data_IF_967548189093
#
_entry.id   IF_967548189093
#
_cell.length_a   1.000
_cell.length_b   1.000
_cell.length_c   1.000
_cell.angle_alpha   90.00
_cell.angle_beta   90.00
_cell.angle_gamma   90.00
#
_symmetry.space_group_name_H-M   'P 1'
#
loop_
_entity.id
_entity.type
_entity.pdbx_description
1 polymer ?
#
# COMPACT_ATOMS: atom_id res chain seq x y z
N UNK A 1 23.49 -0.99 8.79
CA UNK A 1 23.11 -0.95 7.69
C UNK A 1 24.08 -1.79 6.66
N UNK A 2 23.75 -2.72 5.52
CA UNK A 2 24.60 -3.16 4.75
C UNK A 2 24.31 -2.27 3.52
N UNK A 3 25.23 -3.05 2.72
CA UNK A 3 25.40 -2.03 0.49
C UNK A 3 23.79 -2.45 0.40
N UNK A 4 22.65 -2.73 0.31
CA UNK A 4 21.55 -3.26 -0.28
C UNK A 4 20.13 -2.88 0.52
N UNK A 5 20.31 -2.70 2.08
CA UNK A 5 19.06 -2.33 2.87
C UNK A 5 18.75 -1.11 2.34
N UNK A 6 18.90 -0.22 1.59
CA UNK A 6 17.72 0.83 1.01
C UNK A 6 16.95 0.69 -0.25
N UNK A 7 17.56 -0.75 -1.18
CA UNK A 7 16.47 -1.04 -2.25
C UNK A 7 15.49 -2.23 -1.80
N UNK A 8 15.94 -2.98 -0.24
CA UNK A 8 14.94 -4.43 0.27
C UNK A 8 13.39 -4.43 0.25
N UNK A 9 12.82 -4.79 0.27
CA UNK A 9 11.46 -4.71 1.51
C UNK A 9 11.78 -4.97 2.57
N UNK A 10 10.31 -4.15 3.21
CA UNK A 10 10.77 -4.09 4.15
C UNK A 10 10.31 -5.41 5.40
N UNK A 11 10.84 -5.78 6.86
CA UNK A 11 10.57 -6.97 7.30
C UNK A 11 9.63 -6.05 8.51
N UNK A 12 8.94 -7.47 9.33
CA UNK A 12 7.82 -6.86 10.21
C UNK A 12 8.43 -6.45 10.90
N UNK A 13 9.53 -6.26 12.07
CA UNK A 13 9.78 -5.41 13.01
C UNK A 13 9.89 -4.09 12.47
N UNK A 14 10.02 -3.63 11.19
CA UNK A 14 10.32 -2.84 10.31
C UNK A 14 9.07 -1.60 10.08
N UNK A 15 7.52 -2.31 10.12
CA UNK A 15 6.39 -2.38 9.92
C UNK A 15 5.73 -1.26 10.87
N UNK A 16 5.77 -1.39 11.92
CA UNK A 16 5.33 -0.64 13.39
C UNK A 16 6.09 0.93 13.14
N UNK A 17 7.33 1.03 12.93
CA UNK A 17 8.11 2.40 12.88
C UNK A 17 7.56 2.80 11.53
N UNK A 18 7.62 1.77 10.33
CA UNK A 18 7.40 2.96 8.93
C UNK A 18 6.13 3.53 9.28
N UNK A 19 5.29 2.64 9.64
CA UNK A 19 3.33 2.98 9.77
C UNK A 19 3.80 4.55 10.88
N UNK A 20 4.33 4.83 11.81
CA UNK A 20 4.29 5.86 12.46
C UNK A 20 5.31 7.32 11.75
N UNK A 21 6.48 6.78 11.14
CA UNK A 21 7.07 7.94 10.24
C UNK A 21 5.70 8.35 9.43
N UNK A 22 5.16 7.22 8.56
CA UNK A 22 3.91 7.94 7.78
C UNK A 22 3.04 8.29 8.05
N UNK A 23 2.44 7.85 9.22
CA UNK A 23 1.37 9.17 10.09
C UNK A 23 1.68 10.53 10.11
N UNK A 24 2.91 10.65 10.88
CA UNK A 24 3.81 11.77 11.45
C UNK A 24 4.06 12.67 10.03
N UNK A 25 3.53 12.34 9.15
CA UNK A 25 4.03 13.33 7.42
C UNK A 25 2.87 14.09 7.39
N UNK A 26 3.28 15.81 7.63
CA UNK A 26 2.20 16.44 7.49
C UNK A 26 1.12 16.32 6.16
N UNK A 27 2.56 16.42 5.13
CA UNK A 27 2.10 16.09 3.52
C UNK A 27 1.02 15.13 3.41
N UNK A 28 1.79 14.26 4.06
CA UNK A 28 0.33 12.45 3.62
C UNK A 28 -1.03 12.97 3.99
N UNK A 29 -1.13 13.11 5.75
CA UNK A 29 -2.16 13.73 5.85
C UNK A 29 -3.12 14.91 5.36
N UNK A 30 -2.14 15.65 5.49
CA UNK A 30 -3.30 16.74 4.13
C UNK A 30 -3.56 16.08 2.74
N UNK A 31 -2.91 15.61 1.87
CA UNK A 31 -3.27 14.58 0.75
C UNK A 31 -4.34 13.90 1.01
N UNK A 32 -4.43 13.31 2.08
CA UNK A 32 -5.76 12.06 2.45
C UNK A 32 -7.05 13.16 2.76
N UNK A 33 -6.74 14.29 3.54
CA UNK A 33 -7.49 15.14 4.21
C UNK A 33 -8.38 15.49 2.25
N UNK A 34 -7.58 16.28 1.76
CA UNK A 34 -8.22 16.67 0.15
C UNK A 34 -8.87 15.27 -0.07
N UNK A 35 -8.32 14.33 -0.27
CA UNK A 35 -8.72 13.25 -1.60
C UNK A 35 -10.17 13.15 -0.66
N UNK A 36 -10.74 12.99 0.97
CA UNK A 36 -11.57 12.36 1.46
C UNK A 36 -12.38 14.07 1.89
N UNK A 37 -12.50 14.39 2.11
CA UNK A 37 -13.06 16.11 2.91
C UNK A 37 -12.41 17.22 1.63
N UNK A 38 -12.52 16.85 0.04
CA UNK A 38 -12.38 18.12 -1.02
C UNK A 38 -13.00 19.21 -0.38
N UNK A 39 -14.17 19.54 0.18
CA UNK A 39 -14.64 20.55 0.06
C UNK A 39 -14.64 21.25 1.58
N UNK A 40 -13.86 20.27 2.36
CA UNK A 40 -13.82 20.79 3.93
C UNK A 40 -12.39 20.94 3.94
N UNK A 41 -11.29 20.63 3.47
CA UNK A 41 -10.02 20.44 3.35
C UNK A 41 -9.54 21.59 4.02
N UNK A 42 -9.95 22.43 2.79
CA UNK A 42 -9.35 23.71 2.96
C UNK A 42 -9.92 25.06 3.44
N UNK A 43 -11.34 24.32 4.78
CA UNK A 43 -11.88 25.72 5.29
C UNK A 43 -11.40 25.28 6.77
N UNK A 44 -11.30 24.04 6.96
CA UNK A 44 -10.71 23.75 8.26
C UNK A 44 -9.42 22.40 8.41
N UNK A 45 -8.70 22.68 8.10
CA UNK A 45 -7.46 21.91 8.07
C UNK A 45 -7.07 21.45 9.78
N UNK A 46 -6.62 22.59 10.01
CA UNK A 46 -6.59 22.23 12.20
C UNK A 46 -7.84 21.12 12.60
N UNK A 47 -8.81 21.57 11.84
CA UNK A 47 -9.50 20.12 12.58
C UNK A 47 -9.29 18.48 12.12
N UNK A 48 -9.71 18.86 11.00
CA UNK A 48 -9.49 17.55 10.30
C UNK A 48 -8.46 16.64 10.13
N UNK A 49 -7.01 17.36 10.41
CA UNK A 49 -5.74 16.91 10.01
C UNK A 49 -5.27 15.55 11.12
N UNK A 50 -5.84 16.47 12.48
CA UNK A 50 -5.63 15.72 13.83
C UNK A 50 -6.74 14.28 13.91
N UNK A 51 -8.20 14.52 13.60
CA UNK A 51 -8.55 13.98 13.36
C UNK A 51 -8.57 12.71 12.14
N UNK A 52 -8.00 12.86 10.73
CA UNK A 52 -7.42 11.91 10.22
C UNK A 52 -6.67 10.99 10.63
N UNK A 53 -4.94 12.37 11.26
CA UNK A 53 -4.72 11.21 12.08
C UNK A 53 -4.97 10.02 13.54
N UNK A 54 -5.69 10.39 13.75
CA UNK A 54 -6.51 9.46 14.86
C UNK A 54 -7.18 8.66 14.53
N UNK A 55 -7.85 8.67 13.46
CA UNK A 55 -8.43 7.60 12.56
C UNK A 55 -7.72 6.09 12.10
N UNK A 56 -6.63 6.96 11.67
CA UNK A 56 -5.77 6.19 10.83
C UNK A 56 -4.50 5.08 11.89
N UNK A 57 -4.52 6.02 12.61
CA UNK A 57 -3.54 5.27 14.18
C UNK A 57 -4.74 4.38 14.67
N UNK A 58 -5.88 4.44 14.71
CA UNK A 58 -6.71 3.77 15.19
C UNK A 58 -7.06 2.18 14.13
N UNK A 59 -7.21 2.71 13.03
CA UNK A 59 -7.03 1.50 11.80
C UNK A 59 -5.85 0.67 11.88
N UNK A 60 -4.73 1.53 12.13
CA UNK A 60 -3.37 0.71 11.65
C UNK A 60 -2.86 0.56 13.53
N UNK A 61 -3.69 0.59 14.33
CA UNK A 61 -3.33 -0.33 16.02
C UNK A 61 -3.10 -1.81 15.34
N UNK A 62 -2.12 -2.27 15.90
CA UNK A 62 -1.90 -3.36 16.16
C UNK A 62 -1.23 -4.19 14.75
N UNK A 63 -0.94 -3.22 13.95
CA UNK A 63 -0.50 -3.67 12.83
C UNK A 63 0.82 -3.91 12.60
N UNK A 64 1.70 -4.99 13.00
CA UNK A 64 3.17 -5.26 13.03
C UNK A 64 3.98 -6.47 12.36
N UNK A 65 3.10 -6.34 11.17
CA UNK A 65 3.79 -7.35 10.08
C UNK A 65 3.26 -7.48 8.52
N UNK A 66 3.91 -7.32 7.51
CA UNK A 66 3.66 -6.48 6.32
C UNK A 66 2.57 -7.58 5.88
N UNK A 67 2.46 -8.81 6.13
CA UNK A 67 1.03 -9.71 6.00
C UNK A 67 -0.37 -8.91 6.40
N UNK A 68 -0.06 -8.48 7.11
CA UNK A 68 -1.13 -7.68 8.33
C UNK A 68 -1.70 -6.50 7.70
N UNK A 69 -0.69 -5.68 7.37
CA UNK A 69 -0.58 -4.69 6.46
C UNK A 69 -1.58 -5.18 5.06
N UNK A 70 -0.95 -5.62 4.72
CA UNK A 70 -1.00 -6.61 2.64
C UNK A 70 -3.05 -6.36 2.92
N UNK A 71 -3.39 -7.60 3.80
CA UNK A 71 -4.45 -7.64 4.25
C UNK A 71 -5.56 -6.57 4.99
N UNK A 72 -5.33 -5.98 5.22
CA UNK A 72 -5.79 -4.72 5.42
C UNK A 72 -6.18 -3.78 3.84
N UNK A 73 -4.88 -3.67 3.32
CA UNK A 73 -4.89 -3.19 1.55
C UNK A 73 -5.61 -4.42 0.93
N UNK A 74 -5.80 -5.34 0.87
CA UNK A 74 -6.51 -6.20 0.32
C UNK A 74 -7.98 -6.16 0.25
N UNK A 75 -8.38 -5.70 1.65
CA UNK A 75 -9.94 -5.40 1.56
C UNK A 75 -10.50 -3.88 1.05
N UNK A 76 -9.65 -2.97 1.34
CA UNK A 76 -9.81 -1.87 0.68
C UNK A 76 -9.49 -2.02 -1.53
N UNK A 77 -8.96 -2.93 -1.54
CA UNK A 77 -8.68 -3.18 -3.14
C UNK A 77 -10.17 -4.09 -3.53
N UNK A 78 -10.41 -5.17 -2.93
CA UNK A 78 -12.08 -5.52 -2.98
C UNK A 78 -12.43 -4.78 -2.89
N UNK A 79 -13.15 -3.89 -1.82
CA UNK A 79 -14.42 -3.04 -1.59
C UNK A 79 -14.56 -2.06 -3.17
N UNK A 80 -13.08 -1.59 -3.30
CA UNK A 80 -13.09 -0.73 -4.60
C UNK A 80 -13.34 -1.88 -5.66
N UNK A 81 -12.78 -2.43 -6.35
CA UNK A 81 -13.05 -3.26 -7.49
C UNK A 81 -14.91 -3.63 -7.27
N UNK A 82 -15.19 -4.07 -6.10
CA UNK A 82 -16.71 -4.27 -6.17
C UNK A 82 -17.55 -3.35 -6.57
N UNK A 83 -17.04 -1.68 -6.06
CA UNK A 83 -17.76 -0.57 -6.23
C UNK A 83 -17.54 0.29 -7.61
N UNK A 84 -16.45 -0.09 -8.19
CA UNK A 84 -15.78 0.83 -9.06
C UNK A 84 -15.24 -0.21 -10.62
N UNK A 85 -14.60 -1.17 -10.53
CA UNK A 85 -14.45 -2.17 -11.66
C UNK A 85 -15.51 -2.75 -12.57
N UNK A 86 -15.78 -2.65 -13.43
CA UNK A 86 -17.05 -2.98 -14.49
C UNK A 86 -16.92 -4.74 -14.62
N UNK A 87 -15.55 -4.79 -14.86
CA UNK A 87 -15.22 -6.23 -15.02
C UNK A 87 -13.81 -6.02 -14.63
N UNK A 88 -12.95 -7.66 -13.78
CA UNK A 88 -12.06 -8.17 -13.34
C UNK A 88 -12.22 -9.42 -13.40
N UNK A 89 -11.05 -9.80 -14.27
CA UNK A 89 -11.17 -11.14 -14.95
C UNK A 89 -9.75 -11.53 -14.00
N UNK A 90 -9.43 -13.05 -13.40
CA UNK A 90 -8.08 -13.65 -13.34
C UNK A 90 -7.95 -14.82 -14.01
N UNK A 91 -6.84 -15.29 -14.79
CA UNK A 91 -6.55 -16.66 -15.37
C UNK A 91 -4.74 -17.10 -15.61
N UNK A 92 -5.07 -18.63 -15.22
CA UNK A 92 -3.70 -18.91 -15.27
C UNK A 92 -2.83 -18.94 -13.63
N UNK A 93 -3.04 -18.34 -13.17
CA UNK A 93 -3.08 -18.47 -11.77
C UNK A 93 -2.94 -20.09 -11.02
N UNK A 94 -3.56 -20.61 -11.43
CA UNK A 94 -3.83 -22.44 -11.11
C UNK A 94 -3.11 -22.99 -11.80
N UNK A 95 -1.72 -22.48 -12.44
CA UNK A 95 -0.81 -23.10 -12.96
C UNK A 95 0.83 -22.74 -12.32
N UNK A 96 0.49 -21.85 -11.67
CA UNK A 96 1.59 -21.45 -10.51
C UNK A 96 1.75 -22.40 -9.02
N UNK A 97 2.88 -23.09 -8.61
CA UNK A 97 3.00 -23.39 -7.36
C UNK A 97 3.03 -22.61 -6.54
N UNK A 98 2.35 -22.77 -5.48
CA UNK A 98 2.88 -21.28 -4.34
C UNK A 98 4.27 -21.79 -3.47
N UNK A 99 4.89 -22.93 -3.94
CA UNK A 99 6.41 -23.08 -3.16
C UNK A 99 7.34 -22.63 -4.11
N UNK A 100 7.27 -21.66 -5.26
CA UNK A 100 8.29 -21.74 -6.52
C UNK A 100 8.23 -20.27 -6.34
N UNK A 101 9.54 -19.62 -6.52
CA UNK A 101 10.09 -17.93 -7.07
C UNK A 101 9.48 -18.40 -8.32
N UNK A 102 8.32 -16.86 -8.63
CA UNK A 102 8.20 -16.47 -10.10
C UNK A 102 8.80 -15.03 -10.44
N UNK A 103 9.15 -14.74 -11.55
CA UNK A 103 9.37 -13.16 -12.12
C UNK A 103 8.07 -12.79 -12.36
N UNK A 104 7.33 -12.09 -11.92
CA UNK A 104 6.61 -11.36 -12.91
C UNK A 104 6.40 -10.26 -13.71
N UNK A 105 6.31 -10.20 -15.06
CA UNK A 105 6.57 -9.33 -15.99
C UNK A 105 5.21 -8.59 -16.36
N UNK A 106 4.69 -7.13 -15.63
CA UNK A 106 4.11 -6.63 -16.49
C UNK A 106 4.47 -5.46 -17.51
N UNK A 107 2.96 -5.20 -17.97
CA UNK A 107 3.38 -3.67 -19.11
C UNK A 107 2.79 -2.83 -17.70
N UNK A 108 3.49 -1.76 -18.19
CA UNK A 108 3.28 -0.33 -17.51
C UNK A 108 2.11 0.83 -17.65
N UNK A 109 1.40 0.40 -17.37
CA UNK A 109 0.12 1.33 -17.49
C UNK A 109 -0.41 2.17 -16.00
N UNK A 110 0.39 1.61 -15.15
CA UNK A 110 0.22 2.01 -13.39
C UNK A 110 1.01 1.57 -12.64
N UNK A 111 1.80 2.41 -12.55
CA UNK A 111 2.97 2.17 -11.27
C UNK A 111 2.52 1.62 -10.27
N UNK A 112 1.55 2.20 -9.80
CA UNK A 112 0.99 1.44 -8.46
C UNK A 112 0.35 0.64 -8.17
N UNK A 113 -1.01 1.03 -9.12
CA UNK A 113 -2.17 -0.20 -8.87
C UNK A 113 -1.74 -1.81 -10.12
N UNK A 114 -0.85 -1.42 -10.97
CA UNK A 114 -0.33 -2.61 -11.50
C UNK A 114 -0.23 -3.93 -10.83
N UNK A 115 1.76 -3.38 -9.67
CA UNK A 115 1.53 -4.31 -8.66
C UNK A 115 0.48 -4.62 -7.53
N UNK A 116 -0.39 -3.55 -6.95
CA UNK A 116 -0.90 -3.79 -6.22
C UNK A 116 -2.64 -4.92 -6.22
N UNK A 117 -3.22 -4.69 -7.78
CA UNK A 117 -3.76 -6.09 -8.13
C UNK A 117 -3.50 -7.14 -8.11
N UNK A 118 -2.08 -7.28 -8.91
CA UNK A 118 -1.34 -8.57 -8.31
C UNK A 118 -0.98 -9.33 -7.53
N UNK A 119 -0.70 -8.27 -6.51
CA UNK A 119 -0.60 -8.45 -5.16
C UNK A 119 -2.00 -9.05 -4.01
N UNK A 120 -2.91 -8.62 -4.76
CA UNK A 120 -4.12 -8.65 -4.17
C UNK A 120 -4.83 -10.01 -4.47
N UNK A 121 -4.57 -10.36 -5.66
CA UNK A 121 -4.98 -11.47 -6.01
C UNK A 121 -4.38 -12.47 -5.55
N UNK A 122 -3.12 -12.54 -5.72
CA UNK A 122 -1.96 -13.48 -5.37
C UNK A 122 -2.16 -14.07 -3.54
N UNK A 123 -2.68 -12.76 -2.60
CA UNK A 123 -2.71 -12.95 -1.23
C UNK A 123 -3.95 -13.71 -1.28
N UNK A 124 -5.50 -13.71 -1.81
CA UNK A 124 -6.39 -13.90 -1.97
C UNK A 124 -6.19 -15.40 -2.12
N UNK A 125 -5.61 -15.85 -3.00
CA UNK A 125 -5.31 -17.15 -3.33
C UNK A 125 -4.13 -18.03 -2.77
N UNK A 126 -3.72 -17.26 -1.63
CA UNK A 126 -2.68 -18.29 -0.86
C UNK A 126 -1.75 -18.15 -1.04
N UNK A 127 -0.80 -17.40 -2.35
CA UNK A 127 0.15 -17.35 -2.76
C UNK A 127 0.86 -15.68 -1.79
N UNK A 128 2.13 -16.26 -1.57
CA UNK A 128 3.23 -15.02 -1.35
C UNK A 128 2.79 -13.79 -2.24
N UNK A 129 3.46 -12.52 -1.75
CA UNK A 129 3.06 -11.58 -2.74
C UNK A 129 4.72 -10.73 -3.40
N UNK A 130 4.15 -10.22 -4.36
CA UNK A 130 5.59 -10.06 -5.25
C UNK A 130 6.56 -8.82 -4.53
N UNK A 131 7.67 -8.91 -4.51
CA UNK A 131 8.62 -7.65 -4.17
C UNK A 131 8.70 -6.64 -5.20
N UNK A 132 8.08 -5.44 -5.20
CA UNK A 132 8.42 -5.01 -6.63
C UNK A 132 9.43 -4.04 -6.65
N UNK A 133 10.21 -4.29 -8.07
CA UNK A 133 11.01 -2.90 -7.68
C UNK A 133 10.33 -1.58 -8.95
N UNK A 134 10.91 -0.43 -8.04
CA UNK A 134 10.38 0.95 -8.57
C UNK A 134 11.68 1.61 -8.39
N UNK A 135 12.01 2.32 -9.81
CA UNK A 135 12.88 3.81 -9.97
C UNK A 135 12.38 4.63 -8.60
N UNK A 136 13.98 4.85 -8.26
CA UNK A 136 14.00 6.09 -7.56
C UNK A 136 13.47 7.95 -8.00
N UNK A 137 13.55 7.57 -9.17
CA UNK A 137 13.02 8.86 -10.09
C UNK A 137 11.15 8.94 -9.51
N UNK A 138 10.53 8.43 -8.67
CA UNK A 138 9.65 8.12 -8.20
C UNK A 138 8.96 8.87 -6.49
N UNK A 139 10.57 8.49 -5.91
CA UNK A 139 10.73 8.80 -4.67
C UNK A 139 11.25 9.98 -3.84
N UNK A 140 10.33 10.60 -4.99
CA UNK A 140 10.37 12.29 -4.61
C UNK A 140 10.17 12.52 -3.19
N UNK A 141 9.46 11.83 -2.19
CA UNK A 141 8.96 12.34 -1.11
C UNK A 141 9.07 11.58 0.24
N UNK A 142 9.70 11.75 0.90
CA UNK A 142 10.28 10.92 2.15
C UNK A 142 9.00 9.31 2.59
N UNK A 143 7.76 9.97 2.97
CA UNK A 143 7.08 9.00 2.82
C UNK A 143 6.73 8.01 1.76
N UNK A 144 7.10 8.08 0.90
CA UNK A 144 6.83 7.77 -0.63
C UNK A 144 7.50 6.46 -0.54
N UNK A 145 8.32 6.46 0.17
CA UNK A 145 9.29 5.05 0.25
C UNK A 145 9.03 4.11 1.31
N UNK A 146 8.10 4.95 2.08
CA UNK A 146 7.61 4.10 3.53
C UNK A 146 6.05 3.48 2.79
N UNK A 147 5.51 3.57 1.82
CA UNK A 147 4.49 3.69 1.54
C UNK A 147 4.32 2.28 0.48
#
# INVERSE_FOLDING_TARGET
MTKFDDIRPYNDDEVAPAIERVLSDAELISAVSKLRFPHLAGYLPWLLQPLIRRVLKKQLKGVNSVKQLQDIIATYLSDMVDERVTEFTVSGLEKLDPNKSYLFISNHRDIAMDPAFVNWVLNENGHDTVRIAIGDNLLTKPYVSDL
#
